data_IF_979494002432
#
_entry.id   IF_979494002432
#
_cell.length_a   1.000
_cell.length_b   1.000
_cell.length_c   1.000
_cell.angle_alpha   90.00
_cell.angle_beta   90.00
_cell.angle_gamma   90.00
#
_symmetry.space_group_name_H-M   'P 1'
#
loop_
_entity.id
_entity.type
_entity.pdbx_description
1 polymer ?
#
# COMPACT_ATOMS: atom_id res chain seq x y z
N UNK A 1 -12.13 12.23 -11.05
CA UNK A 1 -12.03 11.65 -9.59
C UNK A 1 -12.15 13.20 -8.95
N UNK A 2 -12.96 13.05 -7.83
CA UNK A 2 -13.23 14.22 -6.76
C UNK A 2 -11.81 14.44 -6.23
N UNK A 3 -11.51 15.76 -5.95
CA UNK A 3 -10.55 16.89 -4.75
C UNK A 3 -10.31 15.88 -3.81
N UNK A 4 -9.12 15.34 -3.60
CA UNK A 4 -8.62 14.49 -2.37
C UNK A 4 -8.98 15.43 -1.23
N UNK A 5 -9.54 15.03 -0.53
CA UNK A 5 -9.97 15.99 0.44
C UNK A 5 -8.62 15.78 1.97
N UNK A 6 -8.64 17.04 2.61
CA UNK A 6 -7.87 17.68 3.15
C UNK A 6 -8.19 17.21 4.43
N UNK A 7 -6.69 16.71 4.66
CA UNK A 7 -6.57 15.99 6.27
C UNK A 7 -5.38 16.40 6.76
N UNK A 8 -5.02 16.79 8.33
CA UNK A 8 -3.68 17.15 8.87
C UNK A 8 -2.56 16.55 8.12
N UNK A 9 -1.20 16.80 8.69
CA UNK A 9 -0.28 16.45 8.34
C UNK A 9 0.40 15.71 9.25
N UNK A 10 0.83 14.20 9.15
CA UNK A 10 1.18 13.81 10.41
C UNK A 10 2.64 13.10 9.64
N UNK A 11 3.72 12.75 10.61
CA UNK A 11 5.22 12.47 10.17
C UNK A 11 5.52 11.26 10.01
N UNK A 12 5.82 10.12 9.59
CA UNK A 12 6.49 8.87 10.17
C UNK A 12 8.06 9.03 9.51
N UNK A 13 9.29 8.92 10.84
CA UNK A 13 10.54 9.62 9.98
C UNK A 13 10.51 11.03 8.80
N UNK A 14 10.85 10.13 7.45
CA UNK A 14 10.98 11.50 6.76
C UNK A 14 9.40 11.28 5.75
N UNK A 15 8.77 10.47 6.09
CA UNK A 15 7.21 10.33 5.30
C UNK A 15 5.98 11.20 5.61
N UNK A 16 6.15 12.04 4.93
CA UNK A 16 4.99 12.96 5.33
C UNK A 16 3.30 12.54 4.79
N UNK A 17 2.28 12.13 5.64
CA UNK A 17 1.13 11.56 5.28
C UNK A 17 -0.13 12.37 5.51
N UNK A 18 -1.19 12.78 4.40
CA UNK A 18 -2.04 13.86 5.10
C UNK A 18 -1.77 15.33 4.06
N UNK A 19 -2.77 16.01 4.34
CA UNK A 19 -2.81 17.06 3.20
C UNK A 19 -2.18 17.27 1.47
N UNK A 20 -1.51 17.46 1.50
CA UNK A 20 -1.00 17.33 -0.53
C UNK A 20 -0.30 16.36 -0.49
N UNK A 21 0.59 15.80 0.52
CA UNK A 21 1.58 14.81 0.20
C UNK A 21 1.12 13.81 -0.24
N UNK A 22 1.88 13.41 -1.38
CA UNK A 22 1.74 11.58 -1.85
C UNK A 22 1.23 11.10 -0.98
N UNK A 23 -0.09 10.06 -1.48
CA UNK A 23 -1.09 8.69 -0.99
C UNK A 23 0.75 7.53 -0.93
N UNK A 24 1.03 7.27 0.59
CA UNK A 24 2.35 6.69 0.44
C UNK A 24 1.67 5.05 0.72
N UNK A 25 2.28 3.86 0.03
CA UNK A 25 2.59 2.64 0.36
C UNK A 25 3.28 1.73 1.48
N UNK A 26 2.72 1.55 2.13
CA UNK A 26 2.66 0.80 3.52
C UNK A 26 2.79 -0.49 3.39
N UNK A 27 3.64 -1.56 3.83
CA UNK A 27 3.80 -2.83 3.92
C UNK A 27 3.61 -2.91 5.65
N UNK A 28 3.77 -4.61 5.86
CA UNK A 28 3.74 -5.41 6.97
C UNK A 28 5.17 -6.63 6.56
N UNK A 29 5.73 -6.65 7.63
CA UNK A 29 6.65 -7.91 7.73
C UNK A 29 5.88 -8.73 7.89
N UNK A 30 6.43 -10.69 7.64
CA UNK A 30 5.37 -11.94 7.75
C UNK A 30 6.39 -12.30 8.23
N UNK A 31 7.90 -12.34 8.54
CA UNK A 31 8.99 -12.26 9.25
C UNK A 31 8.45 -12.65 10.98
N UNK A 32 9.16 -13.56 11.83
CA UNK A 32 9.04 -13.67 12.93
C UNK A 32 10.31 -12.28 13.13
N UNK A 33 9.72 -11.35 14.08
CA UNK A 33 10.42 -10.12 14.59
C UNK A 33 11.91 -10.52 14.97
N UNK A 34 11.58 -11.59 15.98
CA UNK A 34 12.69 -12.25 16.81
C UNK A 34 14.06 -12.41 16.29
N UNK A 35 13.68 -12.71 14.83
CA UNK A 35 14.73 -13.39 13.34
C UNK A 35 15.24 -11.86 12.74
N UNK A 36 15.92 -11.01 13.47
CA UNK A 36 16.23 -9.61 12.63
C UNK A 36 16.86 -10.24 11.27
N UNK A 37 17.75 -10.69 11.50
CA UNK A 37 18.46 -11.01 9.90
C UNK A 37 17.33 -11.42 8.90
N UNK A 38 16.85 -12.13 9.16
CA UNK A 38 15.47 -12.61 8.06
C UNK A 38 14.28 -11.69 8.07
N UNK A 39 14.16 -10.32 9.08
CA UNK A 39 12.84 -9.29 9.41
C UNK A 39 13.74 -8.39 7.99
N UNK A 40 15.44 -8.03 8.49
CA UNK A 40 15.91 -6.85 7.58
C UNK A 40 15.92 -7.31 6.47
N UNK A 41 15.83 -8.89 5.79
CA UNK A 41 16.04 -9.09 4.38
C UNK A 41 14.80 -9.08 3.83
N UNK A 42 14.07 -9.51 4.44
CA UNK A 42 12.62 -9.02 4.00
C UNK A 42 12.39 -7.53 3.63
N UNK A 43 12.26 -6.52 4.77
CA UNK A 43 12.33 -5.30 4.41
C UNK A 43 13.04 -4.47 3.28
N UNK A 44 14.43 -5.18 2.91
CA UNK A 44 14.90 -5.09 1.80
C UNK A 44 14.21 -5.27 0.48
N UNK A 45 14.23 -6.18 0.32
CA UNK A 45 13.22 -6.86 -0.95
C UNK A 45 12.10 -6.01 -1.12
N UNK A 46 11.04 -5.59 -0.01
CA UNK A 46 10.42 -4.63 0.34
C UNK A 46 10.39 -3.43 0.03
N UNK A 47 11.86 -2.33 -0.16
CA UNK A 47 12.51 -1.06 0.07
C UNK A 47 12.21 -1.36 -1.70
N UNK A 48 13.07 -2.38 -2.07
CA UNK A 48 13.33 -2.81 -3.63
C UNK A 48 11.77 -2.48 -4.46
N UNK A 49 10.87 -3.04 -3.73
CA UNK A 49 9.77 -2.66 -4.60
C UNK A 49 8.73 -1.90 -4.37
N UNK A 50 9.75 -0.84 -3.96
CA UNK A 50 9.09 0.71 -3.15
C UNK A 50 8.07 0.74 -2.01
N UNK A 51 8.17 -0.07 -1.21
CA UNK A 51 7.48 0.53 0.10
C UNK A 51 8.38 1.42 0.25
N UNK A 52 7.34 2.52 1.26
CA UNK A 52 8.10 3.55 1.68
C UNK A 52 7.57 4.20 2.94
N UNK A 53 7.31 2.75 3.81
CA UNK A 53 6.75 2.75 5.24
C UNK A 53 6.80 0.75 5.57
N UNK A 54 7.70 0.71 6.67
CA UNK A 54 6.94 -1.15 7.12
C UNK A 54 6.55 -0.74 8.53
N UNK A 55 5.89 -1.47 8.75
CA UNK A 55 4.97 -2.02 10.05
C UNK A 55 5.62 -3.39 10.26
N UNK A 56 5.75 -3.57 11.51
CA UNK A 56 6.37 -4.81 11.88
C UNK A 56 5.57 -5.15 13.21
N UNK A 57 5.30 -6.56 13.23
CA UNK A 57 4.73 -7.65 14.90
C UNK A 57 5.20 -7.02 15.70
N UNK A 58 5.11 -7.10 16.98
CA UNK A 58 5.46 -7.16 18.30
C UNK A 58 4.77 -7.44 19.17
N UNK A 59 4.87 -8.85 19.30
CA UNK A 59 4.27 -10.18 19.88
C UNK A 59 4.99 -10.20 21.62
N UNK A 60 6.18 -9.42 21.65
CA UNK A 60 7.32 -10.10 22.91
C UNK A 60 8.08 -9.00 23.25
N UNK A 61 8.58 -9.30 23.94
CA UNK A 61 9.95 -8.15 24.90
C UNK A 61 11.23 -8.22 23.81
N UNK A 62 11.07 -9.40 23.63
CA UNK A 62 12.66 -10.30 22.85
C UNK A 62 12.48 -9.62 21.67
N UNK A 63 10.94 -9.33 20.86
CA UNK A 63 10.92 -8.67 19.50
C UNK A 63 11.40 -6.99 19.67
N UNK A 64 10.45 -6.60 20.57
CA UNK A 64 10.72 -5.67 21.03
C UNK A 64 12.70 -4.58 20.52
N UNK A 65 13.19 -5.79 21.69
CA UNK A 65 15.02 -5.37 22.30
C UNK A 65 15.11 -5.30 20.36
N UNK A 66 15.05 -6.32 19.46
CA UNK A 66 14.89 -6.56 17.66
C UNK A 66 15.13 -5.29 17.36
N UNK A 67 13.92 -4.28 17.41
CA UNK A 67 13.72 -3.36 16.68
C UNK A 67 14.97 -2.52 16.36
N UNK A 68 15.46 -2.37 17.37
CA UNK A 68 16.50 -0.86 17.23
C UNK A 68 17.78 -1.54 16.16
N UNK A 69 18.36 -3.00 16.16
CA UNK A 69 19.19 -3.49 15.04
C UNK A 69 18.11 -3.50 13.72
N UNK A 70 16.94 -3.74 13.55
CA UNK A 70 16.73 -3.52 12.53
C UNK A 70 16.46 -2.30 11.85
N UNK A 71 15.94 -1.20 12.30
CA UNK A 71 15.70 -0.06 12.41
C UNK A 71 16.88 1.08 11.58
N UNK A 72 18.10 0.49 12.39
CA UNK A 72 19.16 1.06 12.13
C UNK A 72 20.11 0.07 10.26
N UNK A 73 19.20 -1.05 10.11
CA UNK A 73 19.95 -1.43 8.99
C UNK A 73 18.96 -1.79 7.76
N UNK A 74 17.92 -0.74 7.91
CA UNK A 74 16.93 -0.44 6.66
C UNK A 74 16.35 1.46 6.56
N UNK A 75 15.98 1.41 5.39
CA UNK A 75 16.80 2.75 4.83
C UNK A 75 14.45 3.52 5.33
N UNK A 76 13.50 2.87 4.95
CA UNK A 76 12.39 3.00 5.61
C UNK A 76 11.42 3.04 7.06
N UNK A 77 11.25 4.27 6.91
CA UNK A 77 10.43 4.04 8.69
C UNK A 77 9.47 3.08 9.35
N UNK A 78 9.98 2.61 10.46
CA UNK A 78 9.47 1.82 11.15
C UNK A 78 8.56 1.83 11.96
N UNK A 79 7.52 1.54 12.03
CA UNK A 79 5.86 1.71 12.88
C UNK A 79 6.32 -0.02 13.44
N UNK A 80 5.94 0.15 15.09
CA UNK A 80 6.01 -0.82 15.87
C UNK A 80 4.25 -1.30 15.65
N UNK A 81 3.63 -2.40 15.82
CA UNK A 81 2.47 -2.99 15.98
C UNK A 81 1.89 -3.60 17.21
N UNK A 82 1.64 -2.63 18.23
CA UNK A 82 1.14 -3.07 19.59
C UNK A 82 -0.16 -3.46 19.72
N UNK A 83 -0.45 -4.50 20.41
CA UNK A 83 -1.71 -4.82 20.81
C UNK A 83 -2.68 -4.56 22.02
N UNK A 84 -1.52 -4.95 22.81
CA UNK A 84 -2.09 -5.05 24.31
C UNK A 84 -1.07 -4.31 25.57
N UNK A 85 -0.07 -4.60 25.20
CA UNK A 85 0.97 -4.58 26.30
C UNK A 85 1.22 -3.26 25.93
N UNK A 86 1.51 -2.12 26.95
CA UNK A 86 1.94 -1.02 27.09
C UNK A 86 3.60 -1.02 27.13
N UNK A 87 4.14 -2.24 27.78
CA UNK A 87 5.87 -2.19 28.21
C UNK A 87 6.12 -2.23 27.00
N UNK A 88 5.75 -2.75 25.53
CA UNK A 88 6.52 -3.07 24.31
C UNK A 88 6.14 -1.94 23.29
N UNK A 89 5.07 -0.99 23.70
CA UNK A 89 5.09 0.47 22.84
C UNK A 89 6.56 1.39 24.00
N UNK A 90 6.63 1.22 25.21
CA UNK A 90 7.72 1.81 25.60
C UNK A 90 9.03 1.16 25.19
N UNK A 91 9.33 0.19 25.22
CA UNK A 91 10.49 -0.81 24.44
C UNK A 91 10.69 -0.16 22.86
N UNK A 92 9.50 -0.42 22.15
CA UNK A 92 9.67 -0.03 20.90
C UNK A 92 9.99 1.61 20.52
N UNK A 93 9.42 2.65 21.51
CA UNK A 93 10.28 3.98 21.82
C UNK A 93 11.71 3.73 21.73
N UNK A 94 11.95 3.75 22.72
CA UNK A 94 13.63 3.54 23.09
C UNK A 94 14.18 2.68 22.32
N UNK A 95 13.56 1.94 21.19
CA UNK A 95 14.86 1.19 20.44
C UNK A 95 14.84 2.30 18.89
N UNK A 96 13.96 3.21 18.99
CA UNK A 96 14.02 4.10 18.31
C UNK A 96 13.24 4.07 16.70
N UNK A 97 12.26 3.45 17.04
CA UNK A 97 10.63 3.65 16.21
C UNK A 97 10.43 4.58 15.49
N UNK A 98 10.06 4.54 14.17
CA UNK A 98 9.41 6.02 13.61
C UNK A 98 7.97 6.23 14.23
N UNK A 99 6.99 5.32 14.59
CA UNK A 99 5.57 5.34 15.38
C UNK A 99 5.40 4.59 15.27
N UNK A 100 4.16 4.10 16.21
CA UNK A 100 3.48 3.09 17.01
C UNK A 100 2.25 3.20 16.38
N UNK A 101 1.89 1.67 16.43
CA UNK A 101 0.46 1.42 16.10
C UNK A 101 -0.19 0.76 17.24
N UNK A 102 -1.19 1.48 17.71
CA UNK A 102 -1.86 0.90 19.29
C UNK A 102 -3.42 1.47 19.05
N UNK A 103 -4.28 0.43 19.88
CA UNK A 103 -6.05 1.13 20.28
C UNK A 103 -5.80 1.17 21.68
N UNK A 104 -5.80 2.38 21.91
CA UNK A 104 -5.49 3.28 23.38
C UNK A 104 -6.58 2.81 24.24
N UNK A 105 -7.55 1.84 24.12
CA UNK A 105 -8.66 1.04 24.76
C UNK A 105 -8.24 -0.45 25.22
N UNK A 106 -7.35 -1.14 24.12
CA UNK A 106 -6.71 -2.19 24.20
C UNK A 106 -5.69 -1.81 25.18
N UNK A 107 -5.03 -1.24 25.50
CA UNK A 107 -3.78 -1.01 26.43
C UNK A 107 -4.33 -1.30 27.76
N UNK A 108 -5.84 -0.96 27.74
CA UNK A 108 -5.68 -1.04 29.61
C UNK A 108 -5.88 0.40 30.36
N UNK A 109 -5.92 0.53 31.77
CA UNK A 109 -6.12 1.61 32.21
C UNK A 109 -5.15 2.58 31.94
N UNK A 110 -5.76 3.95 32.23
CA UNK A 110 -5.62 5.36 31.46
C UNK A 110 -4.27 5.73 31.66
N UNK A 111 -3.95 5.67 32.95
CA UNK A 111 -2.18 5.82 32.64
C UNK A 111 -0.87 5.08 32.13
N UNK A 112 -1.36 4.30 31.73
CA UNK A 112 -0.39 2.61 30.30
C UNK A 112 -0.74 3.64 29.05
N UNK A 113 -1.72 4.21 28.84
CA UNK A 113 -1.84 5.12 27.95
C UNK A 113 -1.17 6.18 28.01
N UNK A 114 -1.54 7.32 29.00
CA UNK A 114 -0.21 8.42 29.31
C UNK A 114 1.20 8.06 29.04
N UNK A 115 1.80 6.68 29.69
CA UNK A 115 3.12 6.49 29.79
C UNK A 115 3.75 6.67 28.22
N UNK A 116 2.48 5.51 27.51
CA UNK A 116 2.72 5.78 25.89
C UNK A 116 2.95 7.03 25.04
N UNK A 117 2.11 7.54 25.63
CA UNK A 117 1.41 9.18 24.76
C UNK A 117 2.85 9.85 25.34
N UNK A 118 3.10 10.12 26.62
CA UNK A 118 4.36 10.96 26.47
C UNK A 118 5.29 10.38 26.09
N UNK A 119 6.02 9.23 26.28
CA UNK A 119 6.97 8.63 25.62
C UNK A 119 7.10 8.95 23.71
N UNK A 120 6.00 8.76 23.01
CA UNK A 120 5.54 9.12 21.82
C UNK A 120 5.96 10.77 21.51
N UNK A 121 5.09 11.92 22.36
CA UNK A 121 5.12 12.91 22.16
C UNK A 121 7.31 13.04 22.34
N UNK A 122 7.53 13.28 23.53
CA UNK A 122 9.04 13.28 23.55
C UNK A 122 10.29 12.66 22.32
N UNK A 123 9.60 11.68 21.43
CA UNK A 123 10.08 11.55 20.21
C UNK A 123 9.43 11.86 18.91
N UNK A 124 8.48 12.70 19.15
CA UNK A 124 7.90 13.20 18.38
C UNK A 124 6.90 12.31 16.85
N UNK A 125 6.63 11.11 18.05
CA UNK A 125 6.40 9.57 16.74
C UNK A 125 4.87 10.15 17.05
N UNK A 126 4.15 9.47 15.87
CA UNK A 126 2.77 9.45 15.21
C UNK A 126 2.35 8.11 15.97
N UNK A 127 1.10 7.84 16.45
CA UNK A 127 0.31 7.00 16.70
C UNK A 127 -0.78 6.64 15.42
N UNK A 128 -0.93 5.96 15.09
CA UNK A 128 -1.75 5.03 14.24
C UNK A 128 -2.58 4.45 15.16
N UNK A 129 -4.25 4.65 15.46
CA UNK A 129 -5.64 4.10 15.71
C UNK A 129 -5.62 2.60 14.68
N UNK A 130 -5.58 1.51 15.06
CA UNK A 130 -6.22 0.67 14.19
C UNK A 130 -7.43 -0.20 14.80
N UNK A 131 -8.59 0.45 14.08
CA UNK A 131 -9.76 -0.35 14.06
C UNK A 131 -9.95 -1.30 13.29
N UNK A 132 -10.09 -2.81 13.56
CA UNK A 132 -10.77 -3.77 12.78
C UNK A 132 -12.24 -3.89 13.07
N UNK A 133 -12.76 -4.84 12.02
CA UNK A 133 -14.58 -5.38 12.55
C UNK A 133 -13.72 -6.44 13.44
N UNK A 134 -12.97 -7.60 13.50
CA UNK A 134 -12.91 -8.63 14.32
C UNK A 134 -11.94 -8.18 15.24
N UNK A 135 -12.11 -7.13 16.34
CA UNK A 135 -11.46 -6.32 17.26
C UNK A 135 -12.45 -5.44 17.81
N UNK A 136 -13.73 -5.16 17.36
CA UNK A 136 -14.29 -4.42 18.19
C UNK A 136 -14.72 -4.86 20.13
N UNK A 137 -15.48 -3.80 20.69
CA UNK A 137 -15.67 -4.05 21.80
C UNK A 137 -16.63 -4.84 22.24
N UNK A 138 -16.85 -5.44 22.89
CA UNK A 138 -18.39 -6.37 23.38
C UNK A 138 -19.49 -5.24 23.67
N UNK A 139 -19.20 -4.53 23.97
CA UNK A 139 -20.47 -3.03 24.17
C UNK A 139 -20.80 -2.41 22.96
N UNK A 140 -19.85 -2.10 21.70
CA UNK A 140 -19.94 -1.94 20.42
C UNK A 140 -20.87 -2.78 19.91
N UNK A 141 -20.15 -3.84 19.59
CA UNK A 141 -21.20 -5.48 19.42
C UNK A 141 -22.42 -5.46 19.89
N UNK A 142 -22.78 -5.55 20.91
CA UNK A 142 -24.01 -5.19 21.92
C UNK A 142 -25.34 -3.88 21.54
N UNK A 143 -24.46 -2.64 21.40
CA UNK A 143 -25.21 -1.69 20.68
C UNK A 143 -25.37 -2.02 19.42
N UNK A 144 -24.53 -2.79 18.42
CA UNK A 144 -25.21 -2.55 16.91
C UNK A 144 -25.67 -4.10 16.36
N UNK A 145 -25.15 -5.01 17.19
CA UNK A 145 -25.57 -6.42 16.39
C UNK A 145 -24.39 -7.05 15.77
N UNK A 146 -23.47 -6.18 15.11
CA UNK A 146 -22.57 -6.73 14.53
C UNK A 146 -21.86 -5.56 14.02
N UNK A 147 -20.68 -5.91 13.62
CA UNK A 147 -19.77 -4.94 12.99
C UNK A 147 -19.69 -4.20 11.92
N UNK A 148 -20.80 -2.93 12.45
CA UNK A 148 -21.19 -2.10 10.90
C UNK A 148 -20.04 -1.32 11.09
N UNK A 149 -20.43 -0.12 10.22
CA UNK A 149 -19.69 0.87 9.38
C UNK A 149 -19.75 1.82 10.78
N UNK A 150 -20.78 2.31 11.66
CA UNK A 150 -20.94 3.41 12.45
C UNK A 150 -20.31 2.69 14.12
N UNK A 151 -20.17 1.53 14.38
CA UNK A 151 -19.26 0.83 15.32
C UNK A 151 -18.14 1.01 14.94
N UNK A 152 -17.54 0.66 13.81
CA UNK A 152 -16.14 0.93 13.35
C UNK A 152 -15.27 2.54 13.49
N UNK A 153 -16.64 3.38 13.49
CA UNK A 153 -16.24 4.94 13.56
C UNK A 153 -16.45 5.25 14.92
N UNK A 154 -17.41 5.01 15.72
CA UNK A 154 -17.47 4.81 17.28
C UNK A 154 -16.14 4.44 17.88
N UNK A 155 -16.01 3.35 17.86
CA UNK A 155 -14.71 2.74 18.24
C UNK A 155 -13.71 3.30 17.51
N UNK A 156 -13.15 4.19 16.73
CA UNK A 156 -12.18 5.54 16.29
C UNK A 156 -12.55 6.52 16.91
N UNK A 157 -13.40 6.89 16.91
CA UNK A 157 -14.00 8.16 17.95
C UNK A 157 -13.59 8.05 19.05
N UNK A 158 -13.71 6.92 19.81
CA UNK A 158 -13.19 6.44 21.59
C UNK A 158 -11.96 6.58 21.70
N UNK A 159 -11.45 6.09 20.57
CA UNK A 159 -9.88 6.04 20.80
C UNK A 159 -9.35 7.61 20.57
N UNK A 160 -9.72 7.69 19.45
CA UNK A 160 -9.64 9.39 19.79
C UNK A 160 -9.17 10.01 19.99
N UNK A 161 -10.98 10.29 21.27
CA UNK A 161 -11.35 10.93 22.55
C UNK A 161 -10.19 10.70 23.41
N UNK A 162 -9.51 9.40 24.04
CA UNK A 162 -8.53 9.56 24.99
C UNK A 162 -7.21 9.88 24.43
N UNK A 163 -6.48 9.99 23.59
CA UNK A 163 -5.47 10.75 22.93
C UNK A 163 -5.50 11.89 22.94
N UNK A 164 -7.00 12.66 22.64
CA UNK A 164 -7.14 14.11 22.42
C UNK A 164 -7.36 14.57 24.01
N UNK A 165 -7.59 13.83 25.02
CA UNK A 165 -7.19 14.18 26.25
C UNK A 165 -6.08 14.42 26.65
N UNK A 166 -5.38 13.23 26.35
CA UNK A 166 -4.08 13.37 26.45
C UNK A 166 -3.43 14.77 25.80
N UNK A 167 -3.82 15.86 24.97
CA UNK A 167 -3.37 17.24 24.40
C UNK A 167 -2.52 16.30 23.12
N UNK A 168 -2.82 14.95 22.70
CA UNK A 168 -1.59 14.35 21.99
C UNK A 168 -3.04 14.25 20.30
N UNK A 169 -2.07 14.97 19.11
CA UNK A 169 -2.99 15.02 17.58
C UNK A 169 -2.23 14.14 16.63
N UNK A 170 -0.96 13.80 16.74
CA UNK A 170 0.02 13.35 15.68
C UNK A 170 -0.83 11.95 15.29
N UNK A 171 -1.95 12.09 15.43
CA UNK A 171 -3.01 10.57 15.14
C UNK A 171 -3.07 10.51 13.34
N UNK A 172 -2.81 9.25 13.24
CA UNK A 172 -3.39 8.38 11.99
C UNK A 172 -4.36 7.47 12.32
N UNK A 173 -5.66 7.32 11.12
CA UNK A 173 -6.62 6.15 11.68
C UNK A 173 -6.54 5.45 10.67
N UNK A 174 -7.32 3.96 11.04
CA UNK A 174 -7.90 2.89 9.92
C UNK A 174 -8.68 2.36 10.58
N UNK A 175 -9.55 2.29 9.83
CA UNK A 175 -11.14 1.37 9.61
C UNK A 175 -11.70 0.24 8.80
N UNK A 176 -10.94 -0.94 9.41
CA UNK A 176 -10.87 -2.28 8.14
C UNK A 176 -11.61 -3.53 8.59
N UNK A 177 -12.22 -3.86 7.75
CA UNK A 177 -12.83 -4.87 7.67
C UNK A 177 -12.69 -5.96 6.44
N UNK A 178 -13.11 -7.36 6.30
CA UNK A 178 -12.85 -7.70 5.55
C UNK A 178 -14.03 -7.80 4.01
N UNK A 179 -15.16 -7.30 4.47
CA UNK A 179 -16.28 -6.96 3.87
C UNK A 179 -15.86 -5.52 3.17
N UNK A 180 -15.92 -5.20 1.75
CA UNK A 180 -15.66 -4.00 1.20
C UNK A 180 -16.50 -3.23 1.10
N UNK A 181 -18.06 -3.07 1.16
CA UNK A 181 -19.07 -2.45 1.24
C UNK A 181 -18.66 -1.56 2.68
N UNK A 182 -18.62 -2.78 3.94
CA UNK A 182 -18.85 -1.89 5.30
C UNK A 182 -17.21 -0.95 5.41
N UNK A 183 -16.12 -1.23 4.85
CA UNK A 183 -14.79 -0.97 4.75
C UNK A 183 -15.12 0.32 4.28
N UNK A 184 -15.67 0.61 2.82
CA UNK A 184 -15.83 1.65 2.14
C UNK A 184 -17.03 3.05 3.67
N UNK A 185 -17.97 2.36 3.26
CA UNK A 185 -18.93 3.46 4.02
C UNK A 185 -18.30 3.56 5.65
N UNK A 186 -17.59 3.05 5.94
CA UNK A 186 -16.65 3.47 7.72
C UNK A 186 -15.98 4.67 7.25
N UNK A 187 -14.94 4.37 6.03
CA UNK A 187 -13.89 5.95 5.99
C UNK A 187 -14.61 6.76 5.24
N UNK A 188 -16.14 6.51 5.15
CA UNK A 188 -16.48 7.70 4.37
C UNK A 188 -17.23 8.54 5.61
N UNK A 189 -17.90 7.82 6.34
CA UNK A 189 -18.70 8.33 7.48
C UNK A 189 -17.42 9.05 8.60
N UNK A 190 -16.32 8.38 8.60
CA UNK A 190 -15.23 9.05 8.99
C UNK A 190 -14.85 10.45 8.65
N UNK A 191 -14.62 10.01 7.46
CA UNK A 191 -13.73 11.62 6.28
C UNK A 191 -14.91 12.39 6.85
N UNK A 192 -16.40 12.32 7.11
CA UNK A 192 -17.07 13.53 7.00
C UNK A 192 -16.89 14.15 8.88
N UNK A 193 -16.35 13.20 9.28
CA UNK A 193 -16.40 13.66 10.77
C UNK A 193 -15.12 14.28 11.31
N UNK A 194 -14.50 13.53 10.69
CA UNK A 194 -12.94 13.47 11.20
C UNK A 194 -11.53 14.40 10.53
N UNK A 195 -10.18 15.23 10.43
CA UNK A 195 -9.70 15.66 9.55
C UNK A 195 -8.51 14.79 10.05
N UNK A 196 -8.30 13.84 10.77
CA UNK A 196 -7.18 12.45 10.44
C UNK A 196 -6.70 12.13 9.95
N UNK A 197 -5.57 12.09 9.17
CA UNK A 197 -5.23 11.06 8.18
C UNK A 197 -5.42 10.05 8.14
N UNK A 198 -6.03 8.77 6.81
CA UNK A 198 -6.42 7.78 6.91
C UNK A 198 -5.23 6.93 6.16
N UNK A 199 -5.42 5.92 6.85
CA UNK A 199 -4.53 4.51 6.60
C UNK A 199 -5.02 3.64 5.59
N UNK A 200 -5.73 3.46 4.68
CA UNK A 200 -6.87 3.03 4.08
C UNK A 200 -6.58 1.04 3.97
N UNK A 201 -7.25 -0.01 3.59
CA UNK A 201 -7.00 -0.88 3.07
C UNK A 201 -7.94 -1.97 3.66
N UNK A 202 -8.21 -3.24 2.54
CA UNK A 202 -8.91 -4.11 3.26
C UNK A 202 -8.01 -4.96 3.91
N UNK A 203 -9.06 -5.65 5.10
CA UNK A 203 -8.58 -6.55 5.77
C UNK A 203 -8.73 -8.09 5.26
N UNK A 204 -7.88 -8.70 5.89
CA UNK A 204 -8.17 -10.67 5.03
C UNK A 204 -8.67 -10.12 3.96
N UNK A 205 -7.75 -9.73 3.14
CA UNK A 205 -8.87 -9.84 1.53
C UNK A 205 -8.72 -11.04 1.04
N UNK A 206 -7.46 -11.75 1.23
CA UNK A 206 -7.54 -13.36 0.81
C UNK A 206 -6.36 -13.39 0.38
N UNK A 207 -6.49 -14.58 -1.03
CA UNK A 207 -5.33 -15.24 -1.79
C UNK A 207 -4.97 -14.25 -3.10
N UNK A 208 -4.23 -14.11 -3.38
CA UNK A 208 -3.82 -13.11 -4.50
C UNK A 208 -4.72 -12.98 -5.44
N UNK A 209 -5.62 -14.10 -6.00
CA UNK A 209 -6.61 -13.06 -6.97
C UNK A 209 -7.58 -12.87 -6.43
N UNK A 210 -8.15 -13.47 -5.61
CA UNK A 210 -9.30 -12.47 -5.10
C UNK A 210 -9.33 -11.68 -3.74
N UNK A 211 -8.25 -11.41 -3.36
CA UNK A 211 -7.46 -10.36 -2.55
C UNK A 211 -6.95 -8.86 -3.72
N UNK A 212 -6.63 -9.19 -4.64
CA UNK A 212 -6.48 -7.92 -5.60
C UNK A 212 -7.37 -7.46 -5.85
N UNK A 213 -8.34 -8.59 -5.98
CA UNK A 213 -9.77 -7.81 -6.84
C UNK A 213 -10.81 -7.20 -5.39
N UNK A 214 -10.64 -7.98 -4.04
CA UNK A 214 -11.31 -6.94 -3.21
C UNK A 214 -10.67 -5.70 -2.77
N UNK A 215 -9.30 -5.80 -3.23
CA UNK A 215 -8.36 -4.97 -2.55
C UNK A 215 -8.63 -3.40 -3.57
N UNK A 216 -8.75 -4.07 -4.75
CA UNK A 216 -8.67 -2.99 -5.96
C UNK A 216 -9.72 -1.98 -6.35
N UNK A 217 -11.30 -3.08 -6.23
CA UNK A 217 -12.77 -2.14 -6.00
C UNK A 217 -12.57 -1.60 -4.92
N UNK A 218 -12.38 -1.86 -3.41
CA UNK A 218 -12.56 -1.32 -2.27
C UNK A 218 -11.46 -0.33 -1.74
N UNK A 219 -10.08 -0.14 -2.28
CA UNK A 219 -8.98 0.82 -2.27
C UNK A 219 -9.54 2.27 -3.66
N UNK A 220 -9.97 1.72 -5.10
CA UNK A 220 -10.16 2.35 -5.94
C UNK A 220 -11.60 3.03 -5.83
N UNK A 221 -12.43 2.87 -4.98
CA UNK A 221 -13.99 3.40 -4.67
C UNK A 221 -13.41 4.52 -3.83
N UNK A 222 -12.25 4.19 -2.64
CA UNK A 222 -12.28 5.43 -2.17
C UNK A 222 -11.23 6.18 -2.34
N UNK A 223 -10.23 6.29 -3.35
CA UNK A 223 -9.30 6.95 -3.69
C UNK A 223 -9.97 7.68 -4.91
N UNK A 224 -10.88 7.43 -5.74
CA UNK A 224 -11.29 8.25 -6.25
C UNK A 224 -12.45 9.66 -5.53
N UNK A 225 -12.83 9.06 -4.83
CA UNK A 225 -13.66 9.63 -3.71
C UNK A 225 -12.78 10.40 -3.40
N UNK A 226 -11.44 10.85 -3.36
CA UNK A 226 -10.30 11.52 -2.69
C UNK A 226 -10.31 11.45 -0.90
N UNK A 227 -10.45 9.87 -0.38
CA UNK A 227 -10.42 9.80 0.84
C UNK A 227 -9.00 8.57 0.37
N UNK A 228 -8.53 8.67 1.56
CA UNK A 228 -7.05 7.94 2.10
C UNK A 228 -5.65 8.95 2.16
N UNK A 229 -4.66 8.58 2.74
CA UNK A 229 -3.58 9.48 2.69
C UNK A 229 -2.26 8.05 2.95
N UNK A 230 -1.99 7.10 2.89
CA UNK A 230 -1.54 6.15 2.85
C UNK A 230 -1.98 4.68 3.09
N UNK A 231 -1.60 3.86 2.06
CA UNK A 231 -2.33 2.70 2.15
C UNK A 231 -1.71 1.29 2.34
N UNK A 232 -2.58 0.35 2.48
CA UNK A 232 -1.71 -1.15 2.26
C UNK A 232 -2.72 -1.99 1.60
N UNK A 233 -2.46 -2.78 1.31
CA UNK A 233 -2.97 -4.30 0.39
C UNK A 233 -2.69 -5.12 1.31
N UNK A 234 -3.30 -6.15 1.32
CA UNK A 234 -3.25 -7.74 2.12
C UNK A 234 -3.84 -8.73 1.66
N UNK A 235 -2.47 -9.34 1.56
CA UNK A 235 -2.71 -10.52 0.70
C UNK A 235 -2.00 -11.85 1.55
N UNK A 236 -2.70 -13.37 1.39
CA UNK A 236 -2.09 -14.26 1.81
C UNK A 236 -1.00 -14.32 0.72
N UNK A 237 -0.07 -13.80 0.29
CA UNK A 237 0.63 -14.14 -0.76
C UNK A 237 1.96 -13.28 -0.18
N UNK A 238 3.28 -13.18 -0.99
CA UNK A 238 4.85 -11.92 -0.51
C UNK A 238 4.46 -11.00 -0.42
N UNK A 239 4.96 -10.26 0.45
CA UNK A 239 4.53 -9.11 0.73
C UNK A 239 5.20 -8.06 -0.35
N UNK A 240 5.78 -8.10 -1.23
CA UNK A 240 6.47 -7.26 -2.19
C UNK A 240 5.44 -7.69 -3.42
N UNK A 241 4.89 -8.44 -3.42
CA UNK A 241 3.20 -8.30 -4.45
C UNK A 241 2.31 -7.72 -4.00
N UNK A 242 2.10 -7.31 -2.29
CA UNK A 242 1.05 -6.54 -2.26
C UNK A 242 1.50 -4.79 -2.27
N UNK A 243 2.93 -4.57 -2.42
CA UNK A 243 3.32 -2.97 -3.08
C UNK A 243 2.87 -2.61 -3.88
N UNK A 244 3.31 -3.97 -5.14
CA UNK A 244 2.66 -3.85 -6.69
C UNK A 244 1.48 -3.50 -6.86
N UNK A 245 1.26 -4.23 -5.85
CA UNK A 245 -0.62 -3.76 -6.26
C UNK A 245 -0.92 -2.69 -5.78
N UNK A 246 -0.75 -2.13 -4.94
CA UNK A 246 -0.71 -0.98 -4.24
C UNK A 246 -0.36 0.11 -5.36
N UNK A 247 0.55 0.44 -6.17
CA UNK A 247 1.14 1.04 -6.98
C UNK A 247 0.26 0.69 -8.10
N UNK A 248 -0.19 -0.23 -8.67
CA UNK A 248 -0.82 -0.32 -9.93
C UNK A 248 -2.23 0.24 -9.66
N UNK A 249 -2.93 0.01 -8.81
CA UNK A 249 -4.25 0.67 -8.15
C UNK A 249 -3.89 2.29 -7.81
N UNK A 250 -3.00 3.08 -7.85
CA UNK A 250 -2.33 4.10 -7.56
C UNK A 250 -2.47 4.77 -9.18
N UNK A 251 -1.73 3.39 -9.56
CA UNK A 251 -1.50 4.13 -11.19
C UNK A 251 -2.55 4.22 -12.24
N UNK A 252 -3.42 3.05 -12.19
CA UNK A 252 -4.65 2.99 -12.82
C UNK A 252 -5.64 4.24 -12.30
N UNK A 253 -5.31 4.81 -11.20
CA UNK A 253 -6.10 6.23 -11.01
C UNK A 253 -5.54 7.97 -10.89
N UNK A 254 -4.56 7.39 -12.12
CA UNK A 254 -3.41 8.57 -11.98
C UNK A 254 -3.08 9.01 -10.84
N UNK A 255 -2.86 8.58 -9.93
CA UNK A 255 -2.20 9.34 -8.61
C UNK A 255 -1.14 8.76 -7.95
N UNK A 256 -0.26 8.42 -8.62
CA UNK A 256 1.21 8.12 -8.42
C UNK A 256 1.37 7.55 -9.31
N UNK A 257 2.69 7.84 -9.94
CA UNK A 257 3.63 7.55 -11.04
C UNK A 257 4.59 6.71 -10.39
N UNK A 258 4.92 5.06 -11.10
CA UNK A 258 5.40 4.59 -10.05
C UNK A 258 6.03 3.08 -11.24
N UNK A 259 7.27 2.65 -11.73
CA UNK A 259 7.75 2.02 -12.27
C UNK A 259 6.90 1.82 -14.17
N UNK A 260 6.94 1.12 -14.92
CA UNK A 260 6.38 0.57 -15.87
C UNK A 260 4.72 0.67 -15.87
N UNK A 261 4.14 1.08 -16.87
CA UNK A 261 2.56 0.81 -17.10
C UNK A 261 2.44 0.05 -18.59
N UNK A 262 1.94 -1.06 -18.70
CA UNK A 262 2.05 -2.16 -19.59
C UNK A 262 0.26 -1.52 -20.67
N UNK A 263 0.56 -1.94 -21.92
CA UNK A 263 -0.50 -1.42 -22.32
C UNK A 263 -0.69 -3.06 -23.31
N UNK A 264 -1.47 -3.72 -23.19
CA UNK A 264 -1.33 -5.39 -23.81
C UNK A 264 -3.06 -5.25 -24.42
N UNK A 265 -2.93 -5.61 -25.91
CA UNK A 265 -3.75 -6.41 -26.14
C UNK A 265 -4.60 -7.33 -26.00
N UNK A 266 -5.98 -7.89 -25.83
CA UNK A 266 -6.73 -9.00 -25.16
C UNK A 266 -6.58 -9.52 -26.25
N UNK A 267 -6.11 -9.82 -27.15
CA UNK A 267 -5.76 -10.70 -27.76
C UNK A 267 -7.65 -11.61 -28.71
N UNK A 268 -7.63 -11.19 -29.98
CA UNK A 268 -8.47 -11.73 -31.23
C UNK A 268 -8.02 -12.10 -32.58
N UNK A 269 -9.01 -12.58 -33.54
CA UNK A 269 -8.80 -12.99 -34.19
C UNK A 269 -8.41 -12.90 -35.53
N UNK A 270 -7.75 -11.63 -35.21
CA UNK A 270 -6.46 -10.86 -36.24
C UNK A 270 -5.28 -11.16 -35.15
N UNK A 271 -5.30 -11.77 -34.13
CA UNK A 271 -4.02 -12.10 -33.39
C UNK A 271 -2.75 -12.68 -34.61
N UNK A 272 -1.58 -12.33 -34.63
CA UNK A 272 -0.89 -13.38 -35.23
C UNK A 272 0.71 -13.77 -34.73
N UNK A 273 0.53 -13.58 -33.84
CA UNK A 273 1.45 -13.44 -32.73
C UNK A 273 1.26 -14.39 -31.24
N UNK A 274 1.98 -14.83 -30.59
CA UNK A 274 1.67 -15.19 -28.78
C UNK A 274 1.88 -14.01 -28.26
N UNK A 275 1.02 -13.43 -28.55
CA UNK A 275 0.94 -12.16 -27.37
C UNK A 275 0.87 -12.59 -26.08
N UNK A 276 0.05 -13.56 -25.66
CA UNK A 276 0.30 -13.70 -24.16
C UNK A 276 1.54 -14.10 -23.57
N UNK A 277 2.22 -15.00 -24.22
CA UNK A 277 4.27 -15.52 -23.66
C UNK A 277 4.91 -13.85 -23.90
N UNK A 278 4.47 -13.26 -24.83
CA UNK A 278 5.20 -11.81 -25.57
C UNK A 278 4.75 -10.55 -24.05
N UNK A 279 3.74 -10.79 -23.94
CA UNK A 279 3.36 -9.85 -22.70
C UNK A 279 3.79 -10.30 -21.11
N UNK A 280 3.94 -11.37 -21.25
CA UNK A 280 3.95 -12.04 -19.84
C UNK A 280 5.86 -12.14 -19.63
N UNK A 281 6.91 -12.16 -21.36
CA UNK A 281 7.79 -12.13 -20.74
C UNK A 281 8.23 -10.47 -20.41
N UNK A 282 7.11 -9.54 -20.75
CA UNK A 282 7.39 -8.06 -21.04
C UNK A 282 7.38 -7.69 -19.56
N UNK A 283 5.72 -8.67 -18.91
CA UNK A 283 5.98 -7.91 -17.30
C UNK A 283 7.30 -8.11 -16.62
N UNK A 284 7.18 -9.62 -17.45
CA UNK A 284 8.72 -9.94 -16.67
C UNK A 284 9.93 -8.75 -16.17
N UNK A 285 10.04 -8.45 -17.46
CA UNK A 285 11.48 -7.70 -17.65
C UNK A 285 10.88 -6.33 -16.97
N UNK A 286 9.59 -6.14 -16.78
CA UNK A 286 9.31 -4.73 -16.17
C UNK A 286 9.32 -4.64 -14.88
N UNK A 287 9.46 -5.67 -14.03
CA UNK A 287 9.25 -5.35 -12.84
C UNK A 287 10.14 -4.91 -11.93
N UNK A 288 11.09 -4.72 -12.06
CA UNK A 288 12.01 -3.95 -11.35
C UNK A 288 12.14 -2.64 -12.17
N UNK A 289 11.95 -2.29 -12.96
CA UNK A 289 11.73 -1.04 -13.71
C UNK A 289 11.13 0.18 -13.12
N UNK A 290 11.75 1.24 -12.17
CA UNK A 290 11.15 2.47 -11.27
C UNK A 290 10.50 3.16 -11.90
N UNK A 291 11.66 3.57 -13.36
CA UNK A 291 11.24 4.61 -14.01
C UNK A 291 9.59 4.98 -14.80
N UNK A 292 9.33 5.76 -14.38
CA UNK A 292 8.05 6.18 -14.90
C UNK A 292 7.56 5.91 -16.67
N UNK A 293 7.23 5.57 -17.05
CA UNK A 293 7.03 4.52 -18.74
C UNK A 293 5.87 3.82 -18.79
N UNK A 294 5.57 4.48 -20.15
CA UNK A 294 4.23 3.21 -20.85
C UNK A 294 4.67 2.49 -21.63
N UNK A 295 4.51 0.79 -21.58
CA UNK A 295 5.16 0.24 -22.62
C UNK A 295 3.98 -0.59 -23.14
N UNK A 296 3.82 -0.55 -24.66
CA UNK A 296 2.94 -1.59 -25.42
C UNK A 296 3.10 -2.66 -26.10
N UNK A 297 2.13 -3.38 -25.88
CA UNK A 297 2.87 -5.01 -26.43
C UNK A 297 1.07 -5.19 -26.94
N UNK A 298 1.42 -5.18 -28.57
CA UNK A 298 0.21 -5.26 -29.62
C UNK A 298 0.31 -6.79 -30.46
N UNK A 299 -1.04 -7.37 -30.71
CA UNK A 299 -0.55 -8.63 -31.00
C UNK A 299 -0.99 -8.67 -32.77
N UNK A 300 -1.38 -7.07 -33.20
CA UNK A 300 -1.34 -6.93 -34.80
C UNK A 300 -0.80 -5.59 -35.02
N UNK A 301 -0.45 -5.61 -36.37
CA UNK A 301 -0.31 -4.22 -37.31
C UNK A 301 -1.26 -2.92 -37.25
N UNK A 302 -3.03 -3.85 -37.12
CA UNK A 302 -3.96 -2.78 -37.49
C UNK A 302 -4.45 -1.80 -36.52
N UNK A 303 -5.04 -2.22 -35.13
CA UNK A 303 -5.14 -1.42 -34.02
C UNK A 303 -4.01 -0.95 -33.44
N UNK A 304 -2.79 -2.09 -33.38
CA UNK A 304 -1.42 -1.51 -32.32
C UNK A 304 -0.61 -0.48 -32.46
N UNK A 305 -0.73 0.61 -33.68
CA UNK A 305 -0.15 1.89 -33.32
C UNK A 305 -0.98 2.89 -32.82
N UNK A 306 -2.27 2.23 -33.49
CA UNK A 306 -3.49 3.70 -32.75
C UNK A 306 -3.59 3.61 -31.65
N UNK A 307 -3.71 2.22 -31.04
CA UNK A 307 -3.59 2.12 -29.26
C UNK A 307 -2.55 2.44 -28.71
N UNK A 308 -1.38 2.33 -29.13
CA UNK A 308 -0.16 2.59 -28.25
C UNK A 308 0.56 3.62 -28.98
N UNK A 309 -0.16 4.63 -29.03
CA UNK A 309 0.12 6.02 -29.92
C UNK A 309 0.49 6.70 -28.62
N UNK A 310 0.08 6.86 -27.56
CA UNK A 310 0.52 7.32 -26.21
C UNK A 310 1.62 6.71 -25.14
N UNK A 311 2.14 5.41 -25.49
CA UNK A 311 3.31 4.76 -25.42
C UNK A 311 4.68 5.38 -25.41
N UNK A 312 5.63 4.98 -24.83
CA UNK A 312 7.08 6.08 -24.74
C UNK A 312 7.18 4.74 -25.81
N UNK A 313 7.14 2.97 -25.43
CA UNK A 313 7.75 2.47 -26.76
C UNK A 313 6.71 1.25 -26.69
N UNK A 314 7.15 0.57 -27.58
CA UNK A 314 6.08 -0.46 -27.83
C UNK A 314 6.59 -1.47 -28.60
N UNK A 315 5.94 -3.08 -29.01
CA UNK A 315 5.70 -3.94 -30.02
C UNK A 315 4.76 -4.30 -30.66
N UNK A 316 4.60 -4.07 -31.46
CA UNK A 316 3.54 -5.07 -32.42
C UNK A 316 3.88 -6.03 -33.42
N UNK A 317 3.12 -7.10 -33.00
CA UNK A 317 3.46 -8.29 -33.92
C UNK A 317 2.49 -8.56 -35.65
N UNK A 318 3.16 -8.74 -35.96
CA UNK A 318 2.45 -9.51 -37.51
C UNK A 318 2.65 -10.72 -38.02
N UNK A 319 2.15 -10.90 -39.46
CA UNK A 319 2.85 -12.23 -39.71
C UNK A 319 4.35 -12.64 -39.59
N UNK A 320 5.00 -13.33 -39.10
CA UNK A 320 6.68 -13.83 -39.18
C UNK A 320 7.26 -12.14 -39.25
N UNK A 321 6.87 -10.97 -38.88
CA UNK A 321 7.23 -9.95 -39.07
C UNK A 321 6.91 -9.25 -37.66
N UNK A 322 7.16 -8.03 -36.94
CA UNK A 322 7.08 -7.32 -35.79
C UNK A 322 7.52 -5.87 -36.04
N UNK A 323 6.88 -4.86 -35.72
CA UNK A 323 7.38 -3.50 -35.40
C UNK A 323 7.73 -3.00 -34.28
N UNK A 324 8.74 -2.48 -33.55
CA UNK A 324 9.17 -1.82 -32.89
C UNK A 324 8.75 -0.28 -32.66
N UNK A 325 8.37 1.05 -32.05
CA UNK A 325 7.69 2.36 -31.96
C UNK A 325 8.23 2.39 -30.97
N UNK A 326 8.30 3.99 -30.96
CA UNK A 326 8.34 5.16 -29.70
C UNK A 326 7.22 6.03 -30.29
N UNK A 327 7.20 6.68 -29.27
CA UNK A 327 6.01 7.73 -29.25
C UNK A 327 4.94 7.89 -30.19
N UNK A 328 4.80 6.42 -30.96
CA UNK A 328 3.90 6.45 -31.82
C UNK A 328 4.45 6.66 -33.46
N UNK A 329 5.44 6.06 -32.88
CA UNK A 329 6.35 6.26 -34.43
C UNK A 329 7.19 5.10 -33.93
N UNK A 330 7.20 4.49 -35.89
CA UNK A 330 7.98 2.88 -36.25
C UNK A 330 9.08 3.46 -36.21
N UNK A 331 9.80 2.88 -35.49
CA UNK A 331 11.79 2.66 -35.48
C UNK A 331 12.18 2.07 -36.07
N UNK A 332 11.31 0.44 -36.42
CA UNK A 332 12.32 -0.67 -36.88
C UNK A 332 11.03 -1.62 -37.13
N UNK A 333 11.87 -2.51 -38.33
CA UNK A 333 10.56 -3.97 -38.35
C UNK A 333 11.98 -4.81 -38.25
N UNK A 334 11.07 -5.72 -37.64
CA UNK A 334 12.20 -6.79 -36.81
C UNK A 334 11.38 -8.02 -37.12
N UNK A 335 12.14 -9.15 -37.23
CA UNK A 335 11.57 -10.67 -36.76
C UNK A 335 10.83 -10.86 -35.68
N UNK A 336 9.84 -11.75 -35.45
CA UNK A 336 9.41 -11.54 -34.15
C UNK A 336 9.98 -12.06 -33.25
N UNK A 337 10.60 -12.75 -33.56
CA UNK A 337 12.23 -13.44 -32.76
C UNK A 337 12.49 -12.53 -31.71
N UNK A 338 12.86 -11.39 -32.39
CA UNK A 338 14.06 -10.10 -32.12
C UNK A 338 13.53 -8.91 -31.34
N UNK A 339 11.73 -9.22 -31.13
CA UNK A 339 11.30 -7.78 -30.78
C UNK A 339 11.19 -7.52 -29.38
N UNK A 340 11.37 -8.94 -28.29
CA UNK A 340 11.71 -8.60 -27.16
C UNK A 340 13.13 -8.10 -26.44
N UNK A 341 14.35 -8.69 -27.36
CA UNK A 341 15.58 -8.25 -27.31
C UNK A 341 15.41 -6.57 -27.70
N UNK A 342 14.88 -6.17 -28.63
CA UNK A 342 14.75 -5.22 -29.34
C UNK A 342 14.18 -4.01 -27.99
N UNK A 343 12.99 -4.39 -27.55
CA UNK A 343 12.65 -3.88 -26.90
C UNK A 343 13.26 -3.10 -25.27
N UNK A 344 14.33 -4.73 -25.23
CA UNK A 344 14.99 -4.52 -23.95
C UNK A 344 16.08 -3.08 -24.10
N UNK A 345 16.58 -3.34 -25.10
CA UNK A 345 17.31 -2.21 -25.28
C UNK A 345 17.06 -0.94 -25.53
N UNK A 346 15.71 -0.45 -25.82
CA UNK A 346 15.25 0.74 -25.76
C UNK A 346 14.42 1.08 -24.21
N UNK A 347 14.21 -0.26 -23.10
CA UNK A 347 14.08 0.00 -22.02
C UNK A 347 15.62 0.91 -21.27
N UNK A 348 16.48 0.29 -21.75
CA UNK A 348 18.22 0.89 -21.25
C UNK A 348 18.23 -0.48 -20.54
N UNK A 349 18.16 -1.69 -20.67
CA UNK A 349 18.75 -3.02 -19.99
C UNK A 349 18.95 -4.18 -20.88
#
# INVERSE_FOLDING_TARGET
MNKRKKTKVVRVGPVAIGGKNPISVQSMTKTDTRNAKATVRQIRALEKAGCEIIRIAVPDMTAAETLGGIRRSVSIPVIADIHFDWKLALESVRQGVDGLRINPGNIGARWKVEEVVSAARERGLPIRIGVNAGSLSKKLLEKYGHPSPEALVESAAEHIGILESLAFKDIKVSLKASNVPTTVEAYRLFSKKFRYPLHIGISEAGPSFTGIIKSSVGLGILLAEGIGDTMRVSLSADPAEEVRVAYEILKSLGLREHGANIVSCPTCGRCEIDIRGLASKVENLLKDVRKPMTVAVMGCIVNGPGEAREADVGIAGGKGTGLLFKKGKIVRRLKESELLDALKKEIGE
#
